data_IF_020188994695
#
_entry.id   IF_020188994695
#
_cell.length_a   1.000
_cell.length_b   1.000
_cell.length_c   1.000
_cell.angle_alpha   90.00
_cell.angle_beta   90.00
_cell.angle_gamma   90.00
#
_symmetry.space_group_name_H-M   'P 1'
#
loop_
_entity.id
_entity.type
_entity.pdbx_description
1 polymer ?
#
# COMPACT_ATOMS: atom_id res chain seq x y z
N UNK A 1 11.84 32.70 43.29
CA UNK A 1 10.81 32.84 41.80
C UNK A 1 12.06 32.27 40.70
N UNK A 2 12.94 31.81 40.70
CA UNK A 2 13.40 31.29 39.18
C UNK A 2 13.08 29.55 39.14
N UNK A 3 12.19 28.51 40.02
CA UNK A 3 12.96 27.70 40.00
C UNK A 3 11.07 27.30 38.84
N UNK A 4 10.35 28.08 38.54
CA UNK A 4 9.23 28.08 37.84
C UNK A 4 9.48 28.18 36.62
N UNK A 5 10.28 29.63 36.39
CA UNK A 5 10.39 29.84 34.65
C UNK A 5 11.33 29.40 34.22
N UNK A 6 11.91 28.09 34.91
CA UNK A 6 12.94 27.26 34.28
C UNK A 6 12.79 26.02 33.90
N UNK A 7 11.42 25.53 34.96
CA UNK A 7 10.49 24.51 34.29
C UNK A 7 9.68 24.57 33.20
N UNK A 8 9.09 25.82 33.29
CA UNK A 8 8.04 26.16 32.26
C UNK A 8 9.14 26.42 30.72
N UNK A 9 10.25 26.88 30.73
CA UNK A 9 11.25 26.81 29.20
C UNK A 9 11.20 25.64 28.69
N UNK A 10 11.91 24.42 30.41
CA UNK A 10 12.25 23.46 29.60
C UNK A 10 11.00 22.41 29.22
N UNK A 11 9.86 22.42 29.91
CA UNK A 11 8.77 21.81 29.30
C UNK A 11 8.20 22.12 27.72
N UNK A 12 8.02 24.17 27.20
CA UNK A 12 8.57 25.03 25.61
C UNK A 12 9.63 24.21 25.22
N UNK A 13 10.51 23.60 25.81
CA UNK A 13 11.63 22.94 24.64
C UNK A 13 11.19 21.82 24.52
N UNK A 14 10.87 20.95 25.50
CA UNK A 14 10.71 19.44 25.52
C UNK A 14 9.36 19.30 24.14
N UNK A 15 8.28 20.59 24.83
CA UNK A 15 6.98 20.42 24.15
C UNK A 15 7.21 20.77 22.24
N UNK A 16 8.38 22.11 22.16
CA UNK A 16 8.62 22.56 21.17
C UNK A 16 9.78 21.59 19.96
N UNK A 17 10.66 20.43 20.59
CA UNK A 17 11.02 19.44 20.22
C UNK A 17 10.45 18.29 19.85
N UNK A 18 9.17 18.28 20.58
CA UNK A 18 8.09 16.72 20.34
C UNK A 18 7.24 17.48 19.19
N UNK A 19 6.98 18.92 18.89
CA UNK A 19 6.67 19.28 17.64
C UNK A 19 7.26 19.60 16.80
N UNK A 20 8.78 19.54 17.03
CA UNK A 20 9.14 19.65 15.78
C UNK A 20 9.49 18.46 15.48
N UNK A 21 9.86 17.04 16.51
CA UNK A 21 10.04 15.78 15.14
C UNK A 21 8.36 15.35 14.70
N UNK A 22 7.13 15.57 15.20
CA UNK A 22 6.17 15.69 14.78
C UNK A 22 6.43 16.29 13.34
N UNK A 23 6.57 17.45 13.23
CA UNK A 23 6.98 18.44 11.77
C UNK A 23 7.79 17.85 11.19
N UNK A 24 8.70 16.68 11.19
CA UNK A 24 9.62 16.69 10.42
C UNK A 24 9.57 15.48 9.39
N UNK A 25 8.41 15.44 9.54
CA UNK A 25 8.17 14.17 8.04
C UNK A 25 7.72 14.86 6.71
N UNK A 26 8.83 15.57 5.91
CA UNK A 26 8.54 15.88 4.49
C UNK A 26 7.39 14.78 4.02
N UNK A 27 6.38 15.40 3.32
CA UNK A 27 5.37 14.97 2.97
C UNK A 27 5.72 13.91 1.32
N UNK A 28 5.37 13.14 0.76
CA UNK A 28 6.17 12.31 -0.23
C UNK A 28 5.14 13.39 -1.29
N UNK A 29 5.97 13.42 -2.47
CA UNK A 29 5.75 14.56 -3.84
C UNK A 29 4.63 13.56 -3.97
N UNK A 30 3.82 14.33 -5.20
CA UNK A 30 2.85 13.47 -6.06
C UNK A 30 3.61 13.16 -7.40
N UNK A 31 4.82 13.18 -7.68
CA UNK A 31 5.66 12.15 -8.42
C UNK A 31 6.43 10.69 -7.55
N UNK A 32 6.44 11.14 -6.77
CA UNK A 32 6.83 10.00 -5.58
C UNK A 32 6.41 8.85 -5.43
N UNK A 33 4.92 9.11 -5.27
CA UNK A 33 3.69 8.24 -5.00
C UNK A 33 3.16 7.93 -6.33
N UNK A 34 3.50 8.80 -7.57
CA UNK A 34 3.22 7.79 -8.67
C UNK A 34 4.23 6.84 -9.61
N UNK A 35 5.36 7.02 -9.09
CA UNK A 35 6.41 6.56 -9.23
C UNK A 35 6.37 5.21 -8.63
N UNK A 36 5.82 4.94 -6.98
CA UNK A 36 5.46 3.97 -6.54
C UNK A 36 4.27 3.13 -6.91
N UNK A 37 3.75 3.61 -7.08
CA UNK A 37 2.00 2.89 -7.95
C UNK A 37 2.64 2.23 -9.14
N UNK A 38 3.56 3.03 -10.52
CA UNK A 38 4.32 2.23 -11.10
C UNK A 38 4.80 1.29 -10.82
N UNK A 39 5.51 0.84 -10.34
CA UNK A 39 6.85 0.45 -10.02
C UNK A 39 5.91 -1.22 -8.69
N UNK A 40 5.20 -0.52 -8.05
CA UNK A 40 4.18 -1.84 -7.38
C UNK A 40 3.63 -2.19 -8.38
N UNK A 41 2.90 -1.72 -9.49
CA UNK A 41 1.97 -2.09 -10.57
C UNK A 41 2.81 -3.19 -11.89
N UNK A 42 3.73 -2.90 -11.71
CA UNK A 42 5.05 -3.71 -12.91
C UNK A 42 5.37 -5.32 -11.70
N UNK A 43 5.53 -4.42 -10.51
CA UNK A 43 6.39 -5.52 -10.00
C UNK A 43 5.31 -6.78 -9.72
N UNK A 44 3.52 -6.66 -9.53
CA UNK A 44 2.67 -7.34 -9.23
C UNK A 44 2.53 -8.13 -10.01
N UNK A 45 2.20 -6.74 -11.50
CA UNK A 45 1.46 -8.23 -13.05
C UNK A 45 3.09 -8.76 -13.47
N UNK A 46 4.23 -8.67 -13.15
CA UNK A 46 5.25 -9.50 -13.87
C UNK A 46 5.87 -10.41 -12.58
N UNK A 47 5.88 -10.16 -11.60
CA UNK A 47 6.34 -10.77 -10.54
C UNK A 47 5.28 -12.38 -10.04
N UNK A 48 4.26 -11.50 -9.22
CA UNK A 48 3.14 -12.09 -8.38
C UNK A 48 2.46 -12.46 -9.24
N UNK A 49 1.76 -11.96 -10.14
CA UNK A 49 0.30 -12.64 -11.02
C UNK A 49 1.17 -13.49 -11.99
N UNK A 50 2.25 -13.49 -12.48
CA UNK A 50 2.33 -14.64 -13.05
C UNK A 50 2.96 -16.15 -13.00
N UNK A 51 3.54 -15.48 -11.22
CA UNK A 51 3.82 -17.14 -10.65
C UNK A 51 2.29 -17.96 -9.90
N UNK A 52 1.68 -16.77 -9.13
CA UNK A 52 0.48 -17.27 -8.45
C UNK A 52 -0.66 -17.64 -9.78
N UNK A 53 -0.65 -17.05 -10.66
CA UNK A 53 -2.10 -17.12 -12.07
C UNK A 53 -1.04 -18.57 -12.60
N UNK A 54 -0.51 -18.80 -12.43
CA UNK A 54 0.97 -20.46 -13.08
C UNK A 54 0.55 -21.76 -12.09
N UNK A 55 0.81 -21.12 -10.55
CA UNK A 55 0.27 -21.75 -9.99
C UNK A 55 -1.21 -22.50 -9.88
N UNK A 56 -2.23 -21.14 -9.77
CA UNK A 56 -3.65 -21.37 -9.99
C UNK A 56 -3.92 -22.42 -11.03
N UNK A 57 -3.51 -22.29 -12.71
CA UNK A 57 -3.47 -22.64 -13.58
C UNK A 57 -3.17 -24.49 -13.81
N UNK A 58 -2.18 -24.61 -13.17
CA UNK A 58 -1.79 -25.88 -13.01
C UNK A 58 -2.37 -26.66 -12.04
N UNK A 59 -2.62 -26.04 -10.77
CA UNK A 59 -3.69 -26.71 -10.11
C UNK A 59 -4.89 -27.29 -10.57
N UNK A 60 -5.57 -26.28 -10.60
CA UNK A 60 -6.93 -26.00 -11.70
C UNK A 60 -6.86 -27.66 -12.86
N UNK A 61 -5.67 -27.49 -13.66
CA UNK A 61 -5.41 -28.18 -14.87
C UNK A 61 -5.21 -30.06 -14.28
N UNK A 62 -5.13 -30.16 -12.65
CA UNK A 62 -4.39 -31.23 -12.33
C UNK A 62 -6.38 -31.56 -11.41
N UNK A 63 -6.71 -30.62 -11.63
CA UNK A 63 -8.16 -31.17 -9.85
C UNK A 63 -9.45 -31.15 -11.28
N UNK A 64 -8.89 -30.37 -12.41
CA UNK A 64 -10.57 -30.17 -12.91
C UNK A 64 -9.83 -30.32 -14.61
N UNK A 65 -9.10 -31.34 -15.08
CA UNK A 65 -8.71 -31.02 -15.99
C UNK A 65 -9.86 -30.73 -17.38
N UNK A 66 -11.01 -31.16 -17.85
CA UNK A 66 -11.93 -30.76 -19.01
C UNK A 66 -12.71 -29.16 -18.20
N UNK A 67 -12.96 -28.78 -16.75
CA UNK A 67 -12.74 -27.48 -16.79
C UNK A 67 -12.15 -26.52 -17.39
N UNK A 68 -10.52 -27.05 -17.06
CA UNK A 68 -9.34 -25.82 -17.55
C UNK A 68 -9.48 -25.84 -18.98
N UNK A 69 -9.48 -27.16 -19.63
CA UNK A 69 -9.12 -27.55 -21.38
C UNK A 69 -10.43 -26.49 -21.91
N UNK A 70 -11.37 -26.31 -21.51
CA UNK A 70 -12.79 -25.80 -21.53
C UNK A 70 -12.12 -24.49 -21.69
N UNK A 71 -11.51 -23.77 -20.88
CA UNK A 71 -11.09 -22.42 -20.40
C UNK A 71 -10.19 -21.84 -21.55
N UNK A 72 -8.91 -22.71 -21.31
CA UNK A 72 -7.43 -22.64 -22.74
C UNK A 72 -8.33 -22.58 -24.05
N UNK A 73 -9.61 -23.13 -24.72
CA UNK A 73 -9.94 -23.24 -25.80
C UNK A 73 -10.42 -22.46 -26.21
N UNK A 74 -11.03 -21.90 -25.51
CA UNK A 74 -12.29 -20.68 -25.59
C UNK A 74 -11.83 -19.42 -24.87
N UNK A 75 -10.92 -19.34 -25.12
CA UNK A 75 -10.35 -17.68 -25.10
C UNK A 75 -10.60 -16.56 -24.40
N UNK A 76 -12.21 -16.34 -24.83
CA UNK A 76 -13.62 -15.28 -24.90
C UNK A 76 -14.17 -15.41 -23.62
N UNK A 77 -13.48 -16.59 -22.74
CA UNK A 77 -14.73 -16.92 -21.87
C UNK A 77 -14.65 -15.98 -20.14
N UNK A 78 -15.67 -15.72 -20.48
CA UNK A 78 -16.25 -15.02 -19.12
C UNK A 78 -15.27 -15.48 -17.98
N UNK A 79 -15.85 -16.43 -17.81
CA UNK A 79 -14.68 -17.52 -16.60
C UNK A 79 -12.99 -17.15 -16.82
N UNK A 80 -12.77 -17.35 -17.96
CA UNK A 80 -10.93 -16.99 -17.72
C UNK A 80 -10.65 -15.55 -16.89
N UNK A 81 -11.79 -14.34 -17.71
CA UNK A 81 -11.67 -13.10 -16.74
C UNK A 81 -12.18 -13.11 -15.70
N UNK A 82 -13.06 -13.60 -15.21
CA UNK A 82 -13.36 -13.90 -13.71
C UNK A 82 -12.62 -14.42 -13.12
N UNK A 83 -11.79 -15.73 -13.22
CA UNK A 83 -10.86 -16.30 -12.55
C UNK A 83 -9.18 -15.47 -12.45
N UNK A 84 -9.17 -14.45 -13.52
CA UNK A 84 -7.90 -13.71 -13.65
C UNK A 84 -7.98 -12.52 -12.73
N UNK A 85 -9.53 -12.37 -12.72
CA UNK A 85 -9.73 -10.86 -11.70
C UNK A 85 -9.79 -11.02 -10.55
N UNK A 86 -10.62 -12.24 -9.88
CA UNK A 86 -10.42 -12.67 -8.52
C UNK A 86 -9.03 -13.08 -8.16
N UNK A 87 -7.96 -13.92 -8.76
CA UNK A 87 -6.83 -13.80 -8.52
C UNK A 87 -5.68 -12.39 -8.31
N UNK A 88 -5.89 -11.75 -9.36
CA UNK A 88 -5.31 -10.64 -9.17
C UNK A 88 -5.90 -9.78 -8.21
N UNK A 89 -7.07 -9.97 -7.51
CA UNK A 89 -7.64 -8.60 -6.47
C UNK A 89 -7.09 -9.56 -5.08
N UNK A 90 -7.03 -10.93 -5.44
CA UNK A 90 -6.57 -11.54 -3.90
C UNK A 90 -5.41 -11.49 -3.93
N UNK A 91 -4.22 -11.38 -4.70
CA UNK A 91 -2.83 -11.63 -4.90
C UNK A 91 -2.49 -9.81 -4.21
N UNK A 92 -3.52 -8.21 -4.78
CA UNK A 92 -3.14 -7.05 -4.63
C UNK A 92 -3.42 -6.87 -2.95
N UNK A 93 -4.65 -7.27 -2.77
CA UNK A 93 -4.63 -7.39 -1.19
C UNK A 93 -3.53 -8.03 0.22
N UNK A 94 -3.15 -9.23 -0.55
CA UNK A 94 -1.97 -10.21 0.00
C UNK A 94 -1.62 -8.94 0.33
N UNK A 95 -0.72 -9.20 -1.19
CA UNK A 95 0.65 -8.66 -1.54
C UNK A 95 0.99 -7.31 -0.50
N UNK A 96 0.25 -6.18 -0.82
CA UNK A 96 0.02 -4.94 0.06
C UNK A 96 -0.21 -4.88 1.58
N UNK A 97 -0.79 -5.81 2.10
CA UNK A 97 -1.13 -6.05 3.57
C UNK A 97 0.00 -6.76 3.96
N UNK A 98 0.61 -7.68 3.37
CA UNK A 98 1.56 -8.41 4.02
C UNK A 98 3.14 -7.53 4.03
N UNK A 99 3.08 -6.90 2.88
CA UNK A 99 4.15 -5.83 2.33
C UNK A 99 4.07 -4.29 3.16
N UNK A 100 2.96 -3.96 3.34
CA UNK A 100 2.88 -2.90 4.45
C UNK A 100 2.93 -3.03 6.01
N UNK A 101 2.69 -4.42 6.41
CA UNK A 101 2.97 -4.75 7.61
C UNK A 101 4.04 -5.04 8.03
N UNK A 102 4.66 -5.90 7.27
CA UNK A 102 5.77 -6.50 7.38
C UNK A 102 7.18 -6.38 7.15
N UNK A 103 7.16 -4.87 6.71
CA UNK A 103 8.46 -4.01 6.41
C UNK A 103 7.74 -2.40 6.56
N UNK A 104 6.62 -2.45 7.43
CA UNK A 104 6.35 -0.82 8.77
C UNK A 104 5.89 0.02 8.07
N UNK A 105 5.25 -0.17 6.80
CA UNK A 105 4.91 0.44 5.89
C UNK A 105 5.65 0.81 4.43
N UNK A 106 6.73 -0.20 4.77
CA UNK A 106 7.37 -0.37 2.65
C UNK A 106 7.17 -1.19 1.84
N UNK A 107 6.65 -0.27 0.76
CA UNK A 107 6.34 -1.68 -0.30
C UNK A 107 7.45 -1.06 -0.84
N UNK A 108 7.82 -2.72 -1.91
CA UNK A 108 9.00 -2.48 -3.52
C UNK A 108 9.19 -0.90 -3.75
N UNK A 109 7.94 -0.70 -4.43
CA UNK A 109 8.27 0.68 -4.95
C UNK A 109 8.10 1.68 -3.50
N UNK A 110 8.38 1.60 -2.35
CA UNK A 110 8.39 2.99 -1.78
C UNK A 110 9.88 2.73 -1.12
N UNK A 111 10.87 1.08 -1.08
CA UNK A 111 11.65 1.08 -0.90
C UNK A 111 12.64 1.89 -1.85
N UNK A 112 12.09 1.38 -3.45
CA UNK A 112 13.23 2.56 -4.59
C UNK A 112 12.44 4.01 -4.59
N UNK A 113 11.76 4.52 -3.76
CA UNK A 113 11.84 5.97 -4.24
C UNK A 113 12.22 6.38 -2.67
N UNK A 114 12.82 5.48 -1.65
CA UNK A 114 12.80 6.25 0.05
C UNK A 114 11.75 6.72 0.39
N UNK A 115 10.49 5.96 0.29
CA UNK A 115 9.18 6.61 1.15
C UNK A 115 8.47 5.64 1.84
N UNK A 116 8.01 5.74 3.00
CA UNK A 116 7.76 5.10 3.95
C UNK A 116 5.30 5.62 4.31
N UNK A 117 4.83 4.58 4.23
CA UNK A 117 3.53 4.93 4.66
C UNK A 117 3.49 5.00 6.52
N UNK A 118 3.14 5.49 6.70
CA UNK A 118 2.78 5.58 8.50
C UNK A 118 1.49 6.60 8.80
N UNK A 119 0.78 6.13 9.91
CA UNK A 119 -0.33 6.62 10.60
C UNK A 119 0.03 8.35 10.42
N UNK A 120 -0.91 9.15 10.14
CA UNK A 120 -1.06 10.60 10.80
C UNK A 120 -0.55 11.22 11.91
N UNK A 121 -0.94 9.92 13.19
CA UNK A 121 -0.30 10.47 14.26
C UNK A 121 1.45 9.60 14.56
N UNK A 122 1.77 9.41 13.24
CA UNK A 122 2.98 9.35 13.53
C UNK A 122 3.30 8.13 13.78
N UNK A 123 2.94 7.18 14.07
CA UNK A 123 2.72 5.89 14.36
C UNK A 123 2.90 4.95 12.88
N UNK A 124 3.32 3.63 13.39
CA UNK A 124 3.63 2.41 12.45
C UNK A 124 2.15 2.39 12.00
N UNK A 125 2.26 1.06 11.00
CA UNK A 125 0.86 0.70 10.32
C UNK A 125 0.64 -0.10 11.16
N UNK A 126 -0.62 -0.55 11.55
CA UNK A 126 -1.48 -1.55 12.45
C UNK A 126 -1.45 -2.66 11.09
N UNK A 127 -2.38 -4.10 11.30
CA UNK A 127 -2.62 -4.74 10.26
C UNK A 127 -3.88 -4.16 10.06
N UNK A 128 -4.77 -3.83 10.44
CA UNK A 128 -5.97 -3.04 10.25
C UNK A 128 -5.42 -2.04 8.99
N UNK A 129 -5.11 -1.31 9.61
CA UNK A 129 -5.02 0.14 8.50
C UNK A 129 -4.28 -0.27 7.42
N UNK A 130 -3.19 -1.52 6.92
CA UNK A 130 -2.48 -1.92 6.06
C UNK A 130 -3.84 -2.74 5.50
N UNK A 131 -4.42 -3.40 5.96
CA UNK A 131 -5.40 -4.18 5.27
C UNK A 131 -7.22 -2.98 4.82
N UNK A 132 -7.06 -1.95 5.45
CA UNK A 132 -8.33 -1.34 5.14
C UNK A 132 -7.69 -0.02 4.14
N UNK A 133 -6.12 0.21 4.05
CA UNK A 133 -5.51 0.99 2.98
C UNK A 133 -5.51 0.15 1.95
N UNK A 134 -5.59 -0.97 1.74
CA UNK A 134 -5.31 -1.99 0.52
C UNK A 134 -6.61 -2.12 -0.20
N UNK A 135 -7.59 -2.10 0.98
CA UNK A 135 -9.08 -2.40 0.33
C UNK A 135 -9.41 -0.91 -0.56
N UNK A 136 -8.95 0.14 0.39
CA UNK A 136 -9.39 1.66 0.00
C UNK A 136 -9.32 1.57 -1.58
N UNK A 137 -7.68 0.50 -1.69
CA UNK A 137 -6.90 0.99 -2.99
C UNK A 137 -8.00 0.25 -4.31
N UNK A 138 -8.77 -0.51 -4.13
CA UNK A 138 -9.39 -0.92 -4.89
C UNK A 138 -10.52 -0.25 -5.41
N UNK A 139 -11.10 1.27 -4.56
CA UNK A 139 -11.74 1.31 -4.95
C UNK A 139 -11.89 2.69 -6.66
N UNK A 140 -13.14 2.04 -7.89
CA UNK A 140 -12.70 2.89 -9.29
C UNK A 140 -11.94 4.25 -8.55
N UNK A 141 -11.29 4.51 -9.74
CA UNK A 141 -10.92 5.58 -9.83
C UNK A 141 -9.95 6.45 -8.75
N UNK A 142 -9.75 5.43 -7.91
CA UNK A 142 -8.46 5.41 -6.59
C UNK A 142 -7.17 6.35 -7.24
N UNK A 143 -6.34 5.33 -8.22
CA UNK A 143 -5.48 6.23 -8.84
C UNK A 143 -5.67 7.44 -9.31
N UNK A 144 -6.90 8.52 -9.65
CA UNK A 144 -6.83 9.82 -9.79
C UNK A 144 -7.05 10.41 -8.77
N UNK A 145 -7.50 9.74 -7.82
CA UNK A 145 -7.85 10.42 -5.76
C UNK A 145 -5.79 11.07 -5.71
N UNK A 146 -5.27 10.02 -6.36
CA UNK A 146 -3.62 10.98 -5.89
C UNK A 146 -3.12 12.27 -6.52
N UNK A 147 -3.94 12.71 -7.29
CA UNK A 147 -3.68 14.08 -7.90
C UNK A 147 -4.67 15.27 -6.95
N UNK A 148 -5.59 14.99 -6.29
CA UNK A 148 -6.46 16.30 -5.46
C UNK A 148 -5.61 16.32 -3.95
N UNK A 149 -6.27 16.85 -3.10
CA UNK A 149 -5.40 17.16 -2.00
C UNK A 149 -4.42 16.24 -1.73
N UNK A 150 -5.02 14.90 -0.96
CA UNK A 150 -4.72 13.76 -0.73
C UNK A 150 -5.48 12.32 -1.14
N UNK A 151 -4.62 11.24 -1.78
CA UNK A 151 -5.50 9.94 -1.79
C UNK A 151 -6.39 9.58 -0.71
N UNK A 152 -7.41 8.77 -1.68
CA UNK A 152 -8.36 8.47 -0.76
C UNK A 152 -7.97 7.35 -0.18
N UNK A 153 -7.67 6.33 -0.68
CA UNK A 153 -7.09 5.65 0.88
C UNK A 153 -6.21 5.81 2.08
N UNK A 154 -5.23 7.10 1.44
CA UNK A 154 -4.78 7.63 2.90
C UNK A 154 -5.90 8.65 3.87
N UNK A 155 -6.78 9.19 3.13
CA UNK A 155 -7.55 10.13 3.64
C UNK A 155 -8.91 8.89 4.50
N UNK A 156 -9.04 7.62 4.20
CA UNK A 156 -10.04 7.15 4.50
C UNK A 156 -9.36 6.11 6.26
N UNK A 157 -8.40 6.49 5.54
CA UNK A 157 -7.51 5.23 6.84
C UNK A 157 -6.49 6.01 7.70
N UNK A 158 -6.54 7.49 7.60
CA UNK A 158 -6.13 8.12 8.21
C UNK A 158 -4.39 7.98 8.51
N UNK A 159 -3.57 7.60 7.39
CA UNK A 159 -2.58 7.19 7.02
C UNK A 159 -1.71 8.26 5.67
N UNK A 160 -0.50 8.21 5.89
CA UNK A 160 -0.08 8.92 5.14
C UNK A 160 1.54 8.41 4.46
N UNK A 161 2.28 8.99 3.73
CA UNK A 161 3.49 8.75 3.07
C UNK A 161 4.49 10.32 2.98
N UNK A 162 5.00 9.62 3.56
CA UNK A 162 6.32 10.59 4.17
C UNK A 162 7.69 9.87 3.39
N UNK A 163 8.77 11.07 3.20
CA UNK A 163 10.01 10.75 2.81
C UNK A 163 10.66 9.99 3.83
N UNK A 164 11.59 9.02 3.36
CA UNK A 164 12.24 8.49 4.60
C UNK A 164 13.69 7.93 4.25
N UNK A 165 13.94 8.83 3.73
CA UNK A 165 15.15 9.57 2.96
C UNK A 165 15.47 10.42 1.83
#
# INVERSE_FOLDING_TARGET
>A
MDNNQQHTSEVESIFSEEMHNLAQYEQATKGQRAVNLIVDNILMSWGLSYITGTAVGYLLGTLFPEYTLRIVEKQDSIDFFMITYLVAIFNYLIYYTICEKAFRGYTLGKLITGTRAVRQDGGELTIRDAFLRSLSRLAPFEPFSGFGDSPWHDSWTKTTVVKAR
#
